data_IF_113489739769
#
_entry.id   IF_113489739769
#
_cell.length_a   1.000
_cell.length_b   1.000
_cell.length_c   1.000
_cell.angle_alpha   90.00
_cell.angle_beta   90.00
_cell.angle_gamma   90.00
#
_symmetry.space_group_name_H-M   'P 1'
#
loop_
_entity.id
_entity.type
_entity.pdbx_description
1 polymer ?
#
# COMPACT_ATOMS: atom_id res chain seq x y z
N UNK A 1 -14.23 8.56 -31.22
CA UNK A 1 -13.51 9.39 -29.87
C UNK A 1 -13.40 8.48 -28.89
N UNK A 2 -12.32 8.94 -27.94
CA UNK A 2 -12.03 7.96 -26.85
C UNK A 2 -12.97 8.35 -25.53
N UNK A 3 -13.46 7.39 -25.42
CA UNK A 3 -14.54 7.35 -23.86
C UNK A 3 -13.68 8.03 -22.65
N UNK A 4 -14.73 8.76 -22.54
CA UNK A 4 -14.24 9.49 -20.98
C UNK A 4 -14.07 8.66 -19.80
N UNK A 5 -13.38 8.48 -18.70
CA UNK A 5 -13.17 7.79 -17.70
C UNK A 5 -14.45 7.85 -16.47
N UNK A 6 -15.12 9.03 -16.98
CA UNK A 6 -16.46 9.60 -16.56
C UNK A 6 -17.69 8.60 -16.99
N UNK A 7 -17.33 8.44 -18.43
CA UNK A 7 -18.22 7.55 -19.63
C UNK A 7 -18.22 6.13 -19.28
N UNK A 8 -17.53 6.13 -19.09
CA UNK A 8 -17.14 4.03 -18.24
C UNK A 8 -17.60 3.90 -16.99
N UNK A 9 -17.48 4.83 -16.01
CA UNK A 9 -18.00 5.01 -14.94
C UNK A 9 -19.40 4.86 -14.67
N UNK A 10 -19.99 5.42 -15.38
CA UNK A 10 -21.96 5.74 -15.49
C UNK A 10 -22.18 3.99 -16.11
N UNK A 11 -21.02 3.85 -17.32
CA UNK A 11 -21.80 2.71 -18.15
C UNK A 11 -21.31 1.41 -16.68
N UNK A 12 -20.55 1.09 -15.78
CA UNK A 12 -20.28 0.33 -15.09
C UNK A 12 -21.08 0.21 -13.72
N UNK A 13 -21.77 1.61 -13.45
CA UNK A 13 -23.13 1.80 -12.86
C UNK A 13 -24.44 1.51 -12.87
N UNK A 14 -24.89 1.60 -14.78
CA UNK A 14 -26.03 1.31 -14.80
C UNK A 14 -26.14 -0.46 -14.93
N UNK A 15 -24.46 -1.54 -14.94
CA UNK A 15 -24.63 -3.00 -15.33
C UNK A 15 -24.91 -3.58 -13.96
N UNK A 16 -25.05 -2.38 -12.83
CA UNK A 16 -25.04 -3.52 -11.48
C UNK A 16 -23.80 -3.23 -10.43
N UNK A 17 -24.22 -3.31 -9.15
CA UNK A 17 -23.24 -3.50 -8.25
C UNK A 17 -22.03 -4.83 -8.40
N UNK A 18 -21.91 -5.79 -8.78
CA UNK A 18 -20.93 -6.28 -9.06
C UNK A 18 -20.39 -5.51 -10.54
N UNK A 19 -20.43 -5.07 -11.25
CA UNK A 19 -19.96 -5.09 -12.75
C UNK A 19 -19.47 -3.10 -12.06
N UNK A 20 -19.57 -2.89 -11.11
CA UNK A 20 -19.19 -1.02 -10.61
C UNK A 20 -18.43 -1.86 -9.68
N UNK A 21 -18.56 -3.14 -8.68
CA UNK A 21 -17.28 -3.35 -7.86
C UNK A 21 -15.86 -4.27 -8.72
N UNK A 22 -16.06 -4.44 -9.87
CA UNK A 22 -15.00 -5.47 -10.50
C UNK A 22 -14.22 -3.55 -11.45
N UNK A 23 -14.94 -3.08 -11.92
CA UNK A 23 -14.70 -1.32 -12.02
C UNK A 23 -13.73 -0.69 -11.30
N UNK A 24 -14.45 -1.01 -10.10
CA UNK A 24 -13.51 -0.40 -9.05
C UNK A 24 -12.20 -0.88 -8.47
N UNK A 25 -12.50 -2.19 -8.68
CA UNK A 25 -11.01 -2.97 -8.47
C UNK A 25 -10.15 -2.82 -9.21
N UNK A 26 -10.40 -3.02 -10.48
CA UNK A 26 -9.63 -2.89 -11.83
C UNK A 26 -8.39 -1.17 -11.77
N UNK A 27 -9.34 -0.19 -11.53
CA UNK A 27 -9.01 0.95 -10.85
C UNK A 27 -8.32 0.91 -10.08
N UNK A 28 -8.38 0.14 -8.84
CA UNK A 28 -7.44 -0.04 -7.47
C UNK A 28 -6.28 -0.59 -8.19
N UNK A 29 -6.08 -1.17 -8.84
CA UNK A 29 -4.68 -1.98 -9.28
C UNK A 29 -4.01 -1.21 -9.97
N UNK A 30 -4.89 -0.31 -11.11
CA UNK A 30 -3.74 1.21 -11.67
C UNK A 30 -3.13 2.07 -10.12
N UNK A 31 -3.98 2.27 -9.74
CA UNK A 31 -3.62 2.97 -8.36
C UNK A 31 -2.26 2.42 -7.34
N UNK A 32 -2.57 0.79 -7.19
CA UNK A 32 -1.54 0.45 -6.56
C UNK A 32 -0.46 0.21 -7.28
N UNK A 33 -0.25 0.25 -8.70
CA UNK A 33 0.93 -0.05 -9.71
C UNK A 33 1.45 1.83 -9.10
N UNK A 34 0.96 2.63 -9.57
CA UNK A 34 1.44 4.59 -9.28
C UNK A 34 1.71 4.16 -7.45
N UNK A 35 1.22 3.12 -6.58
CA UNK A 35 1.87 3.37 -5.29
C UNK A 35 3.25 2.59 -5.07
N UNK A 36 3.31 1.64 -6.13
CA UNK A 36 4.28 0.72 -6.30
C UNK A 36 5.24 1.76 -6.86
N UNK A 37 5.20 2.42 -7.70
CA UNK A 37 6.31 3.39 -8.37
C UNK A 37 6.74 4.46 -7.15
N UNK A 38 5.63 5.04 -6.34
CA UNK A 38 6.10 5.84 -5.19
C UNK A 38 7.01 5.24 -4.53
N UNK A 39 6.63 4.34 -4.31
CA UNK A 39 7.17 3.50 -2.74
C UNK A 39 8.87 3.31 -3.46
N UNK A 40 9.23 2.69 -4.42
CA UNK A 40 10.32 2.63 -5.44
C UNK A 40 11.13 3.77 -5.64
N UNK A 41 10.26 4.72 -5.85
CA UNK A 41 11.32 6.03 -5.85
C UNK A 41 11.79 6.44 -4.13
N UNK A 42 10.56 6.80 -3.47
CA UNK A 42 11.09 6.93 -2.01
C UNK A 42 11.96 6.28 -1.40
N UNK A 43 11.56 4.85 -1.39
CA UNK A 43 13.35 4.01 -0.90
C UNK A 43 14.60 4.14 -1.15
N UNK A 44 14.60 4.71 -2.77
CA UNK A 44 15.98 4.59 -3.32
C UNK A 44 16.33 6.43 -3.10
N UNK A 45 15.38 6.97 -3.17
CA UNK A 45 15.52 8.55 -2.91
C UNK A 45 16.05 9.06 -1.50
N UNK A 46 15.22 8.32 -0.18
CA UNK A 46 15.63 8.96 1.39
C UNK A 46 17.12 8.21 1.57
N UNK A 47 17.58 7.13 0.97
CA UNK A 47 18.80 7.05 1.65
C UNK A 47 19.77 8.02 1.14
N UNK A 48 19.69 8.55 0.05
CA UNK A 48 20.54 9.83 -0.15
C UNK A 48 20.52 10.80 0.63
N UNK A 49 19.64 11.40 1.65
CA UNK A 49 19.91 11.88 2.58
C UNK A 49 20.96 11.64 3.67
N UNK A 50 21.93 12.34 3.84
CA UNK A 50 23.18 12.06 4.57
C UNK A 50 22.84 11.30 5.82
N UNK A 51 21.82 12.25 6.43
CA UNK A 51 21.33 11.68 7.77
C UNK A 51 20.73 10.25 7.67
N UNK A 52 19.92 10.05 6.50
CA UNK A 52 19.55 8.21 6.72
C UNK A 52 20.30 7.79 6.41
N UNK A 53 21.51 7.87 5.32
CA UNK A 53 22.76 7.07 5.08
C UNK A 53 23.36 6.96 6.46
N UNK A 54 23.95 7.78 7.02
CA UNK A 54 24.49 7.36 8.41
C UNK A 54 23.59 6.35 9.09
N UNK A 55 22.69 5.84 9.22
CA UNK A 55 21.74 5.48 10.20
C UNK A 55 22.04 3.73 9.53
N UNK A 56 22.38 4.07 8.34
CA UNK A 56 22.82 2.53 7.86
C UNK A 56 23.52 1.67 8.75
N UNK A 57 24.32 2.11 9.47
CA UNK A 57 25.37 1.58 10.31
C UNK A 57 25.15 1.30 11.62
N UNK A 58 23.81 1.91 11.65
CA UNK A 58 23.19 1.24 13.35
C UNK A 58 22.10 0.32 13.35
N UNK A 59 22.20 -1.04 13.97
CA UNK A 59 21.13 -2.13 14.13
C UNK A 59 20.02 -1.22 14.58
N UNK A 60 18.96 -1.60 14.23
CA UNK A 60 17.73 -1.46 14.83
C UNK A 60 16.90 -2.78 15.63
N UNK A 61 16.51 -3.10 16.77
CA UNK A 61 15.77 -3.94 17.02
C UNK A 61 14.63 -3.20 18.13
N UNK A 62 13.44 -2.96 17.72
CA UNK A 62 12.23 -2.70 18.13
C UNK A 62 10.79 -3.83 18.36
N UNK A 63 10.16 -4.20 18.68
CA UNK A 63 8.99 -5.25 18.64
C UNK A 63 9.13 -6.08 17.63
N UNK A 64 8.61 -5.96 16.60
CA UNK A 64 8.66 -7.41 16.05
C UNK A 64 9.48 -6.97 14.58
N UNK A 65 10.11 -5.47 14.33
CA UNK A 65 10.89 -5.39 13.70
C UNK A 65 12.67 -5.71 14.07
N UNK A 66 13.06 -6.26 12.64
CA UNK A 66 14.54 -6.88 13.65
C UNK A 66 15.62 -6.17 12.00
N UNK A 67 16.18 -5.10 12.16
CA UNK A 67 16.96 -4.89 11.38
C UNK A 67 18.69 -4.83 11.23
N UNK A 68 19.22 -6.04 11.70
CA UNK A 68 20.36 -5.74 11.72
C UNK A 68 21.39 -5.32 10.46
N UNK A 69 22.72 -4.51 10.77
CA UNK A 69 23.50 -3.79 9.89
C UNK A 69 23.53 -4.08 8.51
N UNK A 70 23.65 -5.67 8.40
CA UNK A 70 23.85 -6.75 7.65
C UNK A 70 22.51 -5.97 6.63
N UNK A 71 21.40 -6.16 6.68
CA UNK A 71 20.04 -5.34 6.16
C UNK A 71 19.74 -4.59 6.16
N UNK A 72 21.23 -3.47 6.37
CA UNK A 72 20.90 -2.24 6.12
C UNK A 72 20.25 -1.34 7.31
N UNK A 73 20.23 -1.93 8.69
CA UNK A 73 20.12 -0.78 9.78
C UNK A 73 18.73 -0.12 10.27
N UNK A 74 18.94 0.74 10.67
CA UNK A 74 18.45 1.97 11.24
C UNK A 74 17.75 2.73 9.87
N UNK A 75 18.85 2.77 8.95
CA UNK A 75 18.74 3.28 7.64
C UNK A 75 17.81 2.83 6.94
N UNK A 76 17.94 1.39 6.79
CA UNK A 76 16.68 1.00 5.70
C UNK A 76 15.44 0.73 6.40
N UNK A 77 15.44 0.31 7.49
CA UNK A 77 14.16 0.86 8.32
C UNK A 77 13.00 1.97 8.04
N UNK A 78 14.10 2.86 8.32
CA UNK A 78 13.53 4.36 8.23
C UNK A 78 13.02 4.69 6.56
N UNK A 79 13.52 4.22 5.45
CA UNK A 79 14.24 4.06 4.55
C UNK A 79 12.54 3.62 3.56
N UNK A 80 12.34 2.04 4.02
CA UNK A 80 11.60 1.44 3.60
C UNK A 80 9.93 2.02 4.55
N UNK A 81 9.80 1.88 5.15
CA UNK A 81 8.88 2.17 6.47
C UNK A 81 8.01 3.50 5.88
N UNK A 82 8.94 4.40 5.68
CA UNK A 82 7.82 6.00 5.75
C UNK A 82 7.95 6.31 4.12
N UNK A 83 8.56 5.47 3.03
CA UNK A 83 8.32 5.23 1.35
C UNK A 83 7.08 4.43 1.50
N UNK A 84 6.90 3.51 2.52
CA UNK A 84 5.89 2.68 2.27
C UNK A 84 4.16 3.50 2.56
N UNK A 85 4.48 3.97 3.74
CA UNK A 85 3.94 4.98 4.04
C UNK A 85 3.58 6.31 3.20
N UNK A 86 4.26 7.16 3.21
CA UNK A 86 4.33 7.94 1.69
C UNK A 86 2.91 7.66 0.58
N UNK A 87 3.84 6.29 -0.02
CA UNK A 87 2.90 5.55 -1.20
C UNK A 87 1.43 5.30 -1.01
N UNK A 88 1.04 4.59 0.48
CA UNK A 88 0.13 4.46 0.41
C UNK A 88 -1.20 5.75 1.08
N UNK A 89 -0.33 6.86 1.64
CA UNK A 89 -0.45 8.28 1.20
C UNK A 89 -1.28 8.40 -0.21
N UNK A 90 -0.56 8.76 -0.89
CA UNK A 90 -0.75 8.40 -2.01
C UNK A 90 -1.73 7.85 -2.62
N UNK A 91 -1.71 6.64 -2.58
CA UNK A 91 -2.87 5.59 -3.08
C UNK A 91 -4.48 6.01 -2.24
N UNK A 92 -4.45 6.14 -0.94
CA UNK A 92 -5.42 6.84 -0.44
C UNK A 92 -6.05 8.14 -1.58
N UNK A 93 -5.20 9.25 -1.78
CA UNK A 93 -6.04 10.16 -2.33
C UNK A 93 -6.19 9.98 -3.85
N UNK A 94 -5.73 8.96 -4.06
CA UNK A 94 -5.62 8.94 -5.95
C UNK A 94 -7.04 7.49 -5.90
N UNK A 95 -6.92 7.11 -5.14
CA UNK A 95 -8.27 6.10 -4.71
C UNK A 95 -9.39 6.54 -4.20
N UNK A 96 -9.56 7.39 -3.75
CA UNK A 96 -10.43 8.25 -3.09
C UNK A 96 -11.77 9.21 -4.20
N UNK A 97 -10.28 9.66 -4.94
CA UNK A 97 -10.94 10.73 -5.78
C UNK A 97 -11.18 9.96 -7.13
N UNK A 98 -10.54 8.88 -7.85
CA UNK A 98 -10.25 8.02 -9.25
C UNK A 98 -11.24 6.95 -9.08
N UNK A 99 -10.51 6.39 -7.98
CA UNK A 99 -11.45 4.79 -7.78
C UNK A 99 -12.98 5.16 -7.51
N UNK A 100 -12.88 5.48 -6.41
CA UNK A 100 -14.56 5.43 -5.75
C UNK A 100 -15.04 6.82 -6.02
N UNK A 101 -14.74 7.91 -6.54
CA UNK A 101 -15.37 8.98 -6.80
C UNK A 101 -16.08 9.49 -5.21
N UNK A 102 -15.30 9.47 -4.32
CA UNK A 102 -16.04 9.29 -2.88
C UNK A 102 -15.59 11.19 -2.19
N UNK A 103 -16.73 11.48 -1.29
CA UNK A 103 -17.19 12.80 -0.90
C UNK A 103 -16.42 12.55 0.94
N UNK A 104 -15.83 11.47 0.89
CA UNK A 104 -15.49 11.03 2.70
C UNK A 104 -14.43 12.26 2.79
N UNK A 105 -14.93 12.43 4.49
CA UNK A 105 -14.42 13.61 5.17
C UNK A 105 -13.17 12.49 5.02
N UNK A 106 -11.95 13.46 4.43
CA UNK A 106 -10.50 13.26 5.13
C UNK A 106 -10.14 13.24 6.68
N UNK A 107 -9.95 13.88 6.98
CA UNK A 107 -9.96 14.27 8.52
C UNK A 107 -10.26 13.17 9.33
N UNK A 108 -10.87 12.59 8.80
CA UNK A 108 -11.52 11.13 9.68
C UNK A 108 -10.81 9.75 9.19
N UNK A 109 -11.34 9.67 7.53
CA UNK A 109 -10.89 8.51 6.75
C UNK A 109 -9.45 8.46 6.74
N UNK A 110 -8.30 9.49 6.42
CA UNK A 110 -7.10 9.12 6.77
C UNK A 110 -6.26 8.91 7.67
N UNK A 111 -6.31 9.50 9.08
CA UNK A 111 -5.68 8.79 10.35
C UNK A 111 -6.29 7.45 10.20
N UNK A 112 -7.30 6.81 10.27
CA UNK A 112 -7.99 5.28 10.07
C UNK A 112 -7.26 4.52 9.24
N UNK A 113 -6.61 5.24 7.51
CA UNK A 113 -5.96 4.51 6.71
C UNK A 113 -4.26 4.55 7.50
N UNK A 114 -3.91 5.26 7.58
CA UNK A 114 -2.26 5.78 8.59
C UNK A 114 -2.59 4.28 9.48
N UNK A 115 -3.52 4.69 10.58
CA UNK A 115 -3.42 3.72 11.43
C UNK A 115 -3.34 1.54 11.16
N UNK A 116 -4.18 1.53 9.63
CA UNK A 116 -4.38 0.61 9.29
C UNK A 116 -2.77 -0.09 8.36
N UNK A 117 -2.84 0.97 7.78
CA UNK A 117 -1.07 0.64 7.18
C UNK A 117 0.17 0.40 8.24
N UNK A 118 0.02 0.69 9.01
CA UNK A 118 0.75 0.95 10.54
C UNK A 118 1.05 -0.15 10.85
N UNK A 119 -0.42 -1.24 11.19
CA UNK A 119 -0.94 -2.21 11.31
C UNK A 119 -0.68 -3.36 10.12
N UNK A 120 -0.39 -3.06 8.94
CA UNK A 120 -0.51 -3.70 7.98
C UNK A 120 1.67 -4.02 8.11
N UNK A 121 2.07 -2.80 8.00
CA UNK A 121 3.84 -2.94 8.20
C UNK A 121 4.12 -4.03 9.35
N UNK A 122 3.63 -3.36 10.78
CA UNK A 122 4.01 -4.60 11.46
C UNK A 122 3.42 -6.24 11.52
N UNK A 123 2.28 -6.57 11.07
CA UNK A 123 1.67 -7.73 10.33
C UNK A 123 2.67 -8.54 9.88
N UNK A 124 3.32 -7.54 8.75
CA UNK A 124 4.32 -8.05 7.75
C UNK A 124 5.67 -8.54 8.19
N UNK A 125 6.37 -7.32 8.91
CA UNK A 125 7.18 -7.82 9.46
C UNK A 125 7.38 -8.82 10.77
N UNK A 126 6.53 -9.04 10.95
CA UNK A 126 6.04 -10.60 11.63
C UNK A 126 6.18 -11.32 11.22
N UNK A 127 5.15 -11.25 10.01
CA UNK A 127 4.64 -12.52 9.25
C UNK A 127 5.95 -12.82 8.27
N UNK A 128 6.54 -12.00 7.67
CA UNK A 128 7.74 -12.37 6.84
C UNK A 128 8.67 -13.22 7.26
N UNK A 129 9.56 -13.22 8.09
CA UNK A 129 10.73 -14.16 8.96
C UNK A 129 9.63 -15.52 9.57
N UNK A 130 8.83 -15.34 9.81
CA UNK A 130 7.48 -16.53 10.17
C UNK A 130 7.66 -17.50 8.68
N UNK A 131 6.90 -16.90 7.68
CA UNK A 131 7.17 -17.47 6.00
C UNK A 131 8.58 -17.63 5.88
N UNK A 132 9.07 -17.17 5.99
CA UNK A 132 11.00 -17.47 5.22
C UNK A 132 11.20 -18.45 6.27
N UNK A 133 11.03 -18.64 7.59
CA UNK A 133 11.93 -19.81 7.96
C UNK A 133 11.09 -21.23 8.11
N UNK A 134 9.26 -21.31 7.71
CA UNK A 134 8.49 -22.48 7.47
C UNK A 134 8.96 -22.66 5.79
N UNK A 135 9.43 -21.98 5.23
CA UNK A 135 9.97 -22.29 3.34
C UNK A 135 11.31 -23.09 3.55
N UNK A 136 12.12 -22.39 4.42
CA UNK A 136 13.50 -23.04 4.48
C UNK A 136 13.27 -24.60 4.91
N UNK A 137 12.46 -24.95 6.44
CA UNK A 137 12.49 -26.30 6.83
C UNK A 137 11.58 -26.96 5.50
N UNK A 138 10.69 -26.70 4.55
CA UNK A 138 10.19 -27.19 3.25
C UNK A 138 11.15 -27.31 2.29
N UNK A 139 12.57 -27.06 2.89
CA UNK A 139 13.63 -27.20 1.48
C UNK A 139 14.12 -26.31 0.93
N UNK A 140 12.81 -25.17 0.91
CA UNK A 140 13.76 -24.41 -0.19
C UNK A 140 15.32 -23.86 -0.11
N UNK A 141 15.41 -22.90 -1.31
CA UNK A 141 16.51 -21.98 -0.73
C UNK A 141 16.32 -20.39 -0.14
N UNK A 142 17.33 -19.68 0.41
CA UNK A 142 17.52 -18.61 0.63
C UNK A 142 16.02 -17.47 -0.04
N UNK A 143 17.09 -17.82 -1.50
CA UNK A 143 16.17 -16.12 -2.39
C UNK A 143 14.84 -16.95 -2.92
N UNK A 144 14.35 -18.00 -2.60
CA UNK A 144 13.25 -18.39 -3.09
C UNK A 144 12.21 -18.11 -1.77
N UNK A 145 12.76 -18.70 -0.83
CA UNK A 145 12.16 -18.46 0.61
C UNK A 145 11.74 -16.76 0.68
N UNK A 146 12.65 -16.14 0.91
CA UNK A 146 12.61 -14.44 0.85
C UNK A 146 11.88 -13.89 0.10
N UNK A 147 11.40 -14.35 -1.19
CA UNK A 147 10.78 -13.49 -2.53
C UNK A 147 9.58 -14.58 -2.09
N UNK A 148 9.43 -15.50 -1.52
CA UNK A 148 7.91 -16.19 -1.45
C UNK A 148 7.27 -15.29 -0.09
N UNK A 149 7.53 -15.62 1.14
CA UNK A 149 7.38 -14.47 1.92
C UNK A 149 6.78 -13.06 1.40
N UNK A 150 8.05 -12.29 0.99
CA UNK A 150 7.89 -11.08 0.39
C UNK A 150 6.34 -10.67 -0.16
N UNK A 151 6.07 -11.79 -1.84
CA UNK A 151 4.93 -11.54 -2.40
C UNK A 151 3.74 -12.03 -1.51
N UNK A 152 3.70 -12.37 -0.20
CA UNK A 152 2.52 -13.21 0.35
C UNK A 152 2.07 -12.43 1.16
N UNK A 153 3.34 -11.59 1.73
CA UNK A 153 2.79 -10.16 2.19
C UNK A 153 2.48 -9.17 1.72
N UNK A 154 3.21 -8.65 0.54
CA UNK A 154 2.38 -7.78 -0.72
C UNK A 154 0.91 -8.14 -1.10
N UNK A 155 0.77 -9.26 -1.35
CA UNK A 155 -0.34 -9.70 -1.75
C UNK A 155 -1.39 -9.50 -0.31
N UNK A 156 -1.14 -10.21 0.47
CA UNK A 156 -1.93 -10.07 1.18
C UNK A 156 -2.42 -8.15 1.86
N UNK A 157 -1.43 -7.57 1.88
CA UNK A 157 -1.57 -6.56 2.34
C UNK A 157 -2.31 -5.96 0.53
N UNK A 158 -2.28 -6.00 -0.28
CA UNK A 158 -2.93 -5.45 -1.79
C UNK A 158 -4.48 -5.92 -1.65
N UNK A 159 -4.58 -7.49 -1.22
CA UNK A 159 -5.90 -7.67 -1.20
C UNK A 159 -6.95 -7.29 -0.01
N UNK A 160 -6.38 -6.65 1.25
CA UNK A 160 -6.92 -5.82 2.30
C UNK A 160 -7.00 -4.24 2.34
N UNK A 161 -6.34 -3.89 1.44
CA UNK A 161 -6.30 -2.35 1.17
C UNK A 161 -7.59 -2.05 0.36
N UNK A 162 -7.98 -3.11 -0.58
CA UNK A 162 -9.31 -3.12 -1.63
C UNK A 162 -10.35 -2.79 -0.91
N UNK A 163 -10.91 -3.97 0.04
CA UNK A 163 -12.01 -3.89 1.07
C UNK A 163 -11.95 -2.17 1.89
N UNK A 164 -11.15 -2.14 2.45
CA UNK A 164 -10.88 -1.31 3.46
C UNK A 164 -11.15 0.40 2.77
N UNK A 165 -10.60 0.69 1.87
CA UNK A 165 -10.97 1.70 0.67
C UNK A 165 -11.84 1.79 0.23
N UNK A 166 -12.73 0.61 -0.12
CA UNK A 166 -14.25 0.53 -0.05
C UNK A 166 -15.39 0.81 0.38
N UNK A 167 -14.63 0.64 2.15
CA UNK A 167 -15.42 0.89 3.22
C UNK A 167 -15.16 2.22 3.63
N UNK A 168 -13.90 2.64 3.95
CA UNK A 168 -13.62 4.55 3.92
C UNK A 168 -14.56 5.55 2.92
N UNK A 169 -14.33 5.05 1.24
CA UNK A 169 -14.73 5.55 0.46
C UNK A 169 -16.39 5.21 -0.04
N UNK A 170 -17.06 4.79 0.68
CA UNK A 170 -18.95 4.87 0.72
C UNK A 170 -19.30 5.81 0.36
N UNK A 171 -18.70 6.89 0.80
CA UNK A 171 -20.64 7.93 0.89
C UNK A 171 -19.77 8.81 -0.73
N UNK A 172 -20.69 8.80 -1.87
CA UNK A 172 -19.94 9.47 -3.12
C UNK A 172 -20.13 10.89 -3.25
N UNK A 173 -19.49 11.77 -4.19
CA UNK A 173 -19.85 13.10 -4.20
C UNK A 173 -20.66 13.70 -4.19
N UNK A 174 -21.25 14.41 -3.75
CA UNK A 174 -22.07 15.03 -3.94
C UNK A 174 -22.38 16.23 -5.05
N UNK A 175 -22.77 15.84 -7.01
CA UNK A 175 -23.06 16.48 -7.27
C UNK A 175 -23.10 18.03 -7.25
N UNK A 176 -22.15 18.60 -7.19
CA UNK A 176 -22.72 20.38 -7.40
C UNK A 176 -23.42 20.55 -8.49
N UNK A 177 -25.00 20.64 -8.03
CA UNK A 177 -25.32 21.06 -9.16
C UNK A 177 -25.26 22.79 -9.37
N UNK A 178 -24.86 22.93 -10.81
CA UNK A 178 -24.52 24.60 -11.02
C UNK A 178 -25.47 25.19 -11.03
N UNK A 179 -26.12 26.00 -10.16
CA UNK A 179 -26.51 27.05 -10.11
C UNK A 179 -26.28 28.15 -11.15
#
# INVERSE_FOLDING_TARGET
>A
MAKKLTDIDNMAEEKGSGIKTLWQFVKFIVVSLLACIVQFALVNLIPLIPQVKEMYNEAFHWFVFDYPVEDGGLGYFIAFNVANVAAQIVAFFVNKEKTFNSGANIAVALPIYIIFTLALICFSAWLSPTLYGAFLRLGANDAISRNVATAICSAIQFFLYFPVDKLLFKKPKEKKENA
#
